data_IF_128343672952
#
_entry.id   IF_128343672952
#
_cell.length_a   1.000
_cell.length_b   1.000
_cell.length_c   1.000
_cell.angle_alpha   90.00
_cell.angle_beta   90.00
_cell.angle_gamma   90.00
#
_symmetry.space_group_name_H-M   'P 1'
#
loop_
_entity.id
_entity.type
_entity.pdbx_description
1 polymer ?
#
# COMPACT_ATOMS: atom_id res chain seq x y z
N UNK A 1 -7.03 -44.23 4.76
CA UNK A 1 -7.28 -42.99 3.91
C UNK A 1 -8.57 -42.30 4.25
N UNK A 2 -8.62 -41.96 5.45
CA UNK A 2 -9.57 -40.87 5.96
C UNK A 2 -9.54 -39.83 5.21
N UNK A 3 -11.18 -39.81 5.01
CA UNK A 3 -11.58 -37.78 4.37
C UNK A 3 -11.59 -37.66 5.32
N UNK A 4 -11.02 -36.48 6.20
CA UNK A 4 -11.51 -34.88 6.77
C UNK A 4 -12.41 -34.43 5.85
N UNK A 5 -13.97 -34.32 5.97
CA UNK A 5 -14.56 -33.64 5.68
C UNK A 5 -14.09 -32.15 6.33
N UNK A 6 -13.53 -31.56 5.46
CA UNK A 6 -13.08 -29.94 6.37
C UNK A 6 -14.79 -29.19 5.84
N UNK A 7 -15.18 -28.53 7.22
CA UNK A 7 -16.06 -27.91 7.78
C UNK A 7 -15.81 -26.60 6.84
N UNK A 8 -16.83 -26.30 6.48
CA UNK A 8 -17.20 -24.65 5.61
C UNK A 8 -16.58 -23.51 6.19
N UNK A 9 -15.96 -22.74 6.48
CA UNK A 9 -15.69 -21.54 7.28
C UNK A 9 -16.71 -20.91 7.77
N UNK A 10 -17.04 -21.24 8.97
CA UNK A 10 -18.33 -20.76 9.58
C UNK A 10 -18.33 -19.34 10.03
N UNK A 11 -19.30 -18.52 9.83
CA UNK A 11 -19.36 -17.03 9.90
C UNK A 11 -18.47 -16.56 10.44
N UNK A 12 -18.45 -14.89 10.13
CA UNK A 12 -17.49 -14.49 11.10
C UNK A 12 -17.59 -14.02 12.27
N UNK A 13 -16.46 -14.25 13.06
CA UNK A 13 -16.94 -13.57 14.41
C UNK A 13 -17.15 -12.18 14.86
N UNK A 14 -18.46 -12.08 15.43
CA UNK A 14 -19.43 -11.07 15.46
C UNK A 14 -18.93 -10.01 16.74
N UNK A 15 -17.52 -9.51 16.04
CA UNK A 15 -17.32 -8.58 17.67
C UNK A 15 -16.39 -7.39 17.05
N UNK A 16 -16.91 -7.07 15.70
CA UNK A 16 -15.85 -5.43 15.76
C UNK A 16 -16.75 -4.23 16.92
N UNK A 17 -15.53 -3.85 17.73
CA UNK A 17 -15.92 -2.54 18.77
C UNK A 17 -16.27 -1.52 18.06
N UNK A 18 -17.81 -1.42 18.14
CA UNK A 18 -18.66 0.16 17.79
C UNK A 18 -17.38 1.15 17.76
N UNK A 19 -16.24 1.12 18.36
CA UNK A 19 -15.52 2.29 18.40
C UNK A 19 -14.74 2.84 17.00
N UNK A 20 -14.77 1.67 16.23
CA UNK A 20 -13.90 1.82 14.53
C UNK A 20 -15.12 1.93 13.69
N UNK A 21 -16.20 2.05 13.69
CA UNK A 21 -17.01 2.47 12.60
C UNK A 21 -17.56 4.01 12.57
N UNK A 22 -17.36 4.76 13.90
CA UNK A 22 -17.24 5.78 14.15
C UNK A 22 -16.40 6.74 13.40
N UNK A 23 -14.54 5.86 13.55
CA UNK A 23 -13.52 6.87 12.77
C UNK A 23 -13.60 6.67 11.48
N UNK A 24 -14.20 5.04 10.89
CA UNK A 24 -14.40 5.34 8.93
C UNK A 24 -15.04 6.23 8.53
N UNK A 25 -16.60 6.90 9.50
CA UNK A 25 -17.72 7.15 8.97
C UNK A 25 -17.21 9.07 8.80
N UNK A 26 -16.44 9.30 10.03
CA UNK A 26 -15.69 10.25 9.75
C UNK A 26 -14.23 10.46 8.43
N UNK A 27 -13.70 9.91 8.81
CA UNK A 27 -13.00 9.17 7.06
C UNK A 27 -13.37 9.98 5.91
N UNK A 28 -14.53 9.37 5.78
CA UNK A 28 -15.09 9.38 4.35
C UNK A 28 -16.16 10.69 4.14
N UNK A 29 -16.80 11.65 5.22
CA UNK A 29 -16.92 12.42 5.23
C UNK A 29 -16.32 13.70 4.90
N UNK A 30 -14.71 13.55 5.96
CA UNK A 30 -13.50 14.58 5.26
C UNK A 30 -13.25 14.27 3.96
N UNK A 31 -12.83 13.25 3.01
CA UNK A 31 -12.86 13.31 1.86
C UNK A 31 -13.43 13.74 0.74
N UNK A 32 -14.71 13.49 0.89
CA UNK A 32 -15.99 13.88 0.39
C UNK A 32 -15.95 15.57 0.03
N UNK A 33 -15.88 16.14 1.46
CA UNK A 33 -16.00 17.59 1.68
C UNK A 33 -14.53 18.09 1.12
N UNK A 34 -13.61 17.47 0.53
CA UNK A 34 -12.29 17.50 0.52
C UNK A 34 -12.23 18.26 -1.21
N UNK A 35 -12.90 17.11 -1.47
CA UNK A 35 -13.38 16.62 -3.49
C UNK A 35 -14.53 17.72 -3.78
N UNK A 36 -14.95 18.09 -2.59
CA UNK A 36 -16.29 19.22 -3.47
C UNK A 36 -16.09 20.45 -2.65
N UNK A 37 -14.92 20.62 -2.01
CA UNK A 37 -14.34 22.12 -1.92
C UNK A 37 -12.92 22.12 -3.06
N UNK A 38 -12.63 21.64 -3.26
CA UNK A 38 -11.55 21.23 -4.47
C UNK A 38 -12.31 21.54 -5.85
N UNK A 39 -13.55 20.87 -5.71
CA UNK A 39 -14.41 21.27 -7.26
C UNK A 39 -14.89 22.49 -7.23
N UNK A 40 -15.17 23.29 -5.96
CA UNK A 40 -15.51 24.34 -5.95
C UNK A 40 -14.62 25.46 -6.20
N UNK A 41 -13.42 25.28 -5.62
CA UNK A 41 -12.17 26.35 -6.16
C UNK A 41 -12.18 26.20 -7.41
N UNK A 42 -12.00 25.25 -8.05
CA UNK A 42 -11.24 25.29 -9.96
C UNK A 42 -12.66 25.83 -10.70
N UNK A 43 -14.42 25.85 -9.80
CA UNK A 43 -15.38 26.64 -10.58
C UNK A 43 -15.38 27.88 -10.42
N UNK A 44 -14.57 28.33 -9.51
CA UNK A 44 -14.45 29.79 -8.90
C UNK A 44 -13.35 30.85 -9.35
N UNK A 45 -12.50 29.88 -9.98
CA UNK A 45 -11.11 30.88 -10.59
C UNK A 45 -11.73 31.86 -11.66
N UNK A 46 -11.12 32.80 -11.78
CA UNK A 46 -11.66 33.97 -12.94
C UNK A 46 -10.77 33.47 -13.78
N UNK A 47 -11.53 33.36 -15.03
CA UNK A 47 -11.21 33.21 -16.13
C UNK A 47 -9.41 33.56 -16.76
N UNK A 48 -8.71 35.17 -15.54
CA UNK A 48 -7.83 35.24 -16.07
C UNK A 48 -6.59 33.96 -15.34
N UNK A 49 -7.42 33.23 -14.99
CA UNK A 49 -6.32 32.09 -14.25
C UNK A 49 -6.29 30.91 -15.01
N UNK A 50 -7.54 30.63 -15.74
CA UNK A 50 -7.52 29.53 -16.68
C UNK A 50 -6.98 29.72 -18.01
N UNK A 51 -6.73 31.35 -18.30
CA UNK A 51 -5.82 30.67 -19.61
C UNK A 51 -3.74 31.27 -19.34
N UNK A 52 -3.77 31.09 -17.84
CA UNK A 52 -2.20 31.60 -17.84
C UNK A 52 -1.27 30.13 -18.16
N UNK A 53 -0.99 30.96 -19.67
CA UNK A 53 0.23 30.15 -20.35
C UNK A 53 1.47 30.11 -19.47
N UNK A 54 2.14 29.25 -19.35
CA UNK A 54 2.90 29.34 -18.71
C UNK A 54 4.22 30.26 -19.55
N UNK A 55 5.04 30.83 -19.22
CA UNK A 55 6.36 31.35 -19.59
C UNK A 55 6.75 30.21 -20.16
N UNK A 56 7.38 30.22 -21.36
CA UNK A 56 8.33 29.23 -22.38
C UNK A 56 9.68 29.04 -21.27
N UNK A 57 10.10 27.93 -20.74
CA UNK A 57 11.46 27.76 -19.98
C UNK A 57 12.38 29.07 -20.79
N UNK A 58 13.00 29.87 -19.71
CA UNK A 58 14.00 30.61 -20.10
C UNK A 58 14.90 29.64 -20.51
N UNK A 59 15.90 29.53 -21.55
CA UNK A 59 17.15 28.63 -20.93
C UNK A 59 18.29 29.01 -20.56
N UNK A 60 18.43 28.67 -19.38
CA UNK A 60 19.22 28.43 -17.99
C UNK A 60 20.97 28.51 -18.69
N UNK A 61 21.29 29.96 -18.64
CA UNK A 61 22.43 30.20 -18.70
C UNK A 61 22.92 29.98 -16.94
N UNK A 62 24.09 28.75 -17.04
CA UNK A 62 25.09 29.07 -15.96
C UNK A 62 25.22 29.97 -15.26
N UNK A 63 24.75 29.92 -13.82
CA UNK A 63 24.89 30.96 -13.02
C UNK A 63 24.60 30.88 -11.79
N UNK A 64 25.16 30.24 -10.87
CA UNK A 64 24.75 29.83 -9.52
C UNK A 64 24.82 31.37 -8.87
N UNK A 65 23.85 31.51 -7.92
CA UNK A 65 23.63 31.92 -6.68
C UNK A 65 22.17 31.51 -6.01
N UNK A 66 22.79 31.32 -4.85
CA UNK A 66 22.39 30.91 -3.46
C UNK A 66 21.16 31.68 -2.98
N UNK A 67 20.22 30.43 -2.66
CA UNK A 67 18.70 31.30 -2.25
C UNK A 67 19.12 31.50 -0.80
N UNK A 68 18.29 32.66 -0.58
CA UNK A 68 18.28 32.81 0.86
C UNK A 68 17.52 32.08 2.02
N UNK A 69 18.10 31.62 3.12
CA UNK A 69 16.93 30.44 4.03
C UNK A 69 15.93 31.85 4.68
N UNK A 70 14.98 30.96 4.59
CA UNK A 70 13.60 31.22 4.94
C UNK A 70 13.81 30.41 6.48
N UNK A 71 14.02 31.60 7.30
CA UNK A 71 13.29 31.05 8.95
C UNK A 71 12.04 31.00 9.05
N UNK A 72 11.16 30.21 9.73
CA UNK A 72 9.82 30.12 9.64
C UNK A 72 9.70 30.54 11.12
N UNK A 73 9.38 30.95 12.10
CA UNK A 73 9.03 31.33 13.51
C UNK A 73 8.57 30.18 13.81
N UNK A 74 8.32 29.22 14.77
CA UNK A 74 7.71 28.85 15.75
C UNK A 74 7.40 29.37 17.20
N UNK A 75 6.71 30.28 17.28
CA UNK A 75 6.38 30.49 18.54
C UNK A 75 4.75 29.84 18.87
N UNK A 76 4.93 29.02 19.40
CA UNK A 76 3.85 28.01 20.36
C UNK A 76 3.22 29.19 21.57
N UNK A 77 2.27 29.37 22.35
CA UNK A 77 1.45 30.02 23.22
C UNK A 77 2.07 29.11 24.60
N UNK A 78 2.52 29.53 25.34
CA UNK A 78 3.16 29.71 26.51
C UNK A 78 1.60 28.97 27.50
N UNK A 79 1.49 27.82 27.99
CA UNK A 79 1.56 27.00 29.04
C UNK A 79 0.84 28.00 30.30
N UNK A 80 -0.28 28.69 31.05
CA UNK A 80 -0.07 28.60 32.26
C UNK A 80 0.19 27.59 33.70
N UNK A 81 1.41 27.72 34.49
CA UNK A 81 1.45 26.91 35.51
C UNK A 81 0.19 27.29 36.58
N UNK A 82 0.20 25.63 36.64
CA UNK A 82 -0.80 25.27 37.72
C UNK A 82 -0.21 24.10 39.48
N UNK A 83 0.32 24.39 39.77
CA UNK A 83 0.00 23.92 41.27
C UNK A 83 0.93 22.62 41.72
N UNK A 84 1.26 22.87 42.56
CA UNK A 84 2.71 21.85 43.06
C UNK A 84 1.74 20.85 43.76
N UNK A 85 1.41 19.48 43.83
CA UNK A 85 0.83 18.64 44.88
C UNK A 85 1.75 17.62 45.19
N UNK A 86 2.55 17.59 46.25
CA UNK A 86 3.64 16.69 46.96
C UNK A 86 3.03 15.29 47.01
N UNK A 87 3.31 14.35 46.15
CA UNK A 87 2.92 13.43 46.76
C UNK A 87 4.24 12.91 46.95
N UNK A 88 4.38 11.71 48.20
CA UNK A 88 5.88 11.41 48.53
C UNK A 88 6.33 10.24 47.79
N UNK A 89 7.54 10.27 46.89
CA UNK A 89 8.18 9.16 46.22
C UNK A 89 8.57 8.07 47.39
N UNK A 90 7.87 7.45 46.91
CA UNK A 90 8.16 5.90 46.47
C UNK A 90 9.30 6.23 45.33
N UNK A 91 10.17 5.23 45.34
CA UNK A 91 11.46 5.07 44.13
C UNK A 91 10.33 4.24 43.23
N UNK A 92 9.38 4.41 42.25
CA UNK A 92 9.34 3.36 41.23
C UNK A 92 10.38 3.44 40.33
N UNK A 93 11.47 3.04 39.89
CA UNK A 93 12.15 2.48 39.04
C UNK A 93 11.39 2.43 37.96
N UNK A 94 11.03 3.18 37.39
CA UNK A 94 10.33 3.15 36.03
C UNK A 94 11.38 3.32 35.11
N UNK A 95 12.39 1.77 34.86
CA UNK A 95 12.92 1.35 33.67
C UNK A 95 11.75 2.44 32.52
N UNK A 96 12.69 3.50 32.50
CA UNK A 96 12.45 4.35 30.90
C UNK A 96 12.92 3.20 29.55
N UNK A 97 12.33 2.12 29.60
CA UNK A 97 12.35 1.49 28.36
C UNK A 97 12.72 2.05 27.01
N UNK A 98 13.79 2.42 26.57
CA UNK A 98 13.85 3.69 25.52
C UNK A 98 13.34 2.54 24.43
N UNK A 99 12.00 1.49 24.57
CA UNK A 99 11.79 0.76 23.73
C UNK A 99 11.40 1.67 22.67
N UNK A 100 12.29 0.85 21.22
CA UNK A 100 11.86 0.92 19.73
C UNK A 100 10.67 0.87 20.05
N UNK A 101 9.41 2.16 19.30
CA UNK A 101 8.01 1.38 19.35
C UNK A 101 7.77 0.21 18.91
N UNK A 102 6.61 -0.70 18.83
CA UNK A 102 6.11 -1.80 18.16
C UNK A 102 6.27 -1.84 16.85
N UNK A 103 5.87 -0.53 16.54
CA UNK A 103 5.77 -0.24 14.62
C UNK A 103 6.51 0.39 14.19
N UNK A 104 7.68 0.38 14.97
CA UNK A 104 9.33 0.55 14.15
C UNK A 104 9.38 -0.40 12.77
N UNK A 105 9.87 0.06 11.74
CA UNK A 105 10.65 -0.60 10.85
C UNK A 105 12.01 -1.62 11.34
N UNK A 106 12.96 -0.85 11.84
CA UNK A 106 13.78 -1.83 12.43
C UNK A 106 13.71 -2.97 12.80
N UNK A 107 12.28 -3.22 13.60
CA UNK A 107 12.36 -4.31 14.20
C UNK A 107 11.61 -5.43 12.89
N UNK A 108 11.55 -4.99 11.70
CA UNK A 108 10.49 -5.87 10.78
C UNK A 108 11.31 -6.16 9.86
N UNK A 109 12.66 -5.60 9.74
CA UNK A 109 13.87 -6.09 8.68
C UNK A 109 15.13 -6.58 9.40
N UNK A 110 16.03 -7.75 8.49
CA UNK A 110 16.96 -7.77 9.24
C UNK A 110 18.39 -6.61 9.53
N UNK A 111 18.23 -5.58 8.70
CA UNK A 111 19.24 -4.82 9.12
C UNK A 111 19.03 -3.66 7.97
N UNK A 112 20.10 -2.69 7.90
CA UNK A 112 20.10 -1.72 6.43
C UNK A 112 19.68 -2.26 5.05
N UNK A 113 19.33 -1.63 4.12
CA UNK A 113 18.81 -2.05 2.83
C UNK A 113 19.84 -2.66 2.18
N UNK A 114 19.68 -4.03 1.66
CA UNK A 114 20.36 -4.79 1.02
C UNK A 114 20.31 -4.51 -0.29
N UNK A 115 21.65 -5.45 -1.37
CA UNK A 115 20.79 -5.04 -3.06
C UNK A 115 20.08 -6.13 -3.41
N UNK A 116 19.66 -7.59 -2.54
CA UNK A 116 18.25 -7.93 -2.61
C UNK A 116 17.31 -7.65 -1.48
N UNK A 117 16.36 -7.54 -1.96
CA UNK A 117 15.22 -7.84 -0.87
C UNK A 117 14.97 -8.94 -0.15
N UNK A 118 15.14 -10.20 -0.54
CA UNK A 118 14.88 -11.41 0.05
C UNK A 118 15.74 -11.04 1.46
N UNK A 119 17.10 -11.17 1.02
CA UNK A 119 18.29 -10.95 2.01
C UNK A 119 17.88 -9.90 3.21
N UNK A 120 17.16 -8.83 3.02
CA UNK A 120 16.64 -8.10 4.35
C UNK A 120 15.23 -8.50 5.04
N UNK A 121 14.14 -9.29 4.27
CA UNK A 121 13.36 -9.83 5.06
C UNK A 121 13.35 -10.89 6.26
N UNK A 122 12.33 -10.58 7.29
CA UNK A 122 12.32 -11.93 8.29
C UNK A 122 11.80 -12.97 8.02
N UNK A 123 12.36 -13.53 7.98
CA UNK A 123 12.21 -15.28 7.53
C UNK A 123 10.93 -15.24 8.12
N UNK A 124 10.27 -15.35 9.68
CA UNK A 124 9.26 -15.38 10.34
C UNK A 124 7.51 -14.39 9.85
N UNK A 125 8.10 -13.57 9.29
CA UNK A 125 7.44 -12.27 8.73
C UNK A 125 7.08 -12.33 7.01
N UNK A 126 5.62 -12.02 6.99
CA UNK A 126 4.73 -11.62 5.51
C UNK A 126 4.71 -10.16 5.49
N UNK A 127 5.05 -10.08 4.28
CA UNK A 127 4.97 -9.15 3.48
C UNK A 127 4.09 -8.93 2.24
N UNK A 128 3.62 -7.39 2.02
CA UNK A 128 2.61 -7.17 0.73
C UNK A 128 3.53 -5.93 0.05
N UNK A 129 2.91 -6.02 -1.03
CA UNK A 129 3.83 -5.16 -1.93
C UNK A 129 2.85 -5.06 -3.62
N UNK A 130 2.47 -3.77 -3.98
CA UNK A 130 1.58 -3.44 -5.24
C UNK A 130 2.21 -2.00 -5.98
N UNK A 131 1.54 -2.32 -7.06
CA UNK A 131 2.41 -1.22 -8.21
C UNK A 131 1.75 -0.35 -8.17
N UNK A 132 2.44 1.22 -7.77
CA UNK A 132 1.73 2.36 -8.36
C UNK A 132 1.62 3.10 -9.81
N UNK A 133 0.77 2.38 -10.54
CA UNK A 133 0.14 2.96 -11.74
C UNK A 133 -0.37 4.02 -11.94
N UNK A 134 -0.67 4.81 -12.97
CA UNK A 134 -1.58 5.83 -13.34
C UNK A 134 -1.35 6.96 -12.66
N UNK A 135 -2.34 7.88 -12.66
CA UNK A 135 -2.26 9.05 -11.72
C UNK A 135 -2.29 9.18 -10.20
N UNK A 136 -1.45 10.19 -9.38
CA UNK A 136 -0.75 10.21 -7.88
C UNK A 136 -2.48 10.06 -7.23
N UNK A 137 -3.64 10.26 -7.50
CA UNK A 137 -4.74 9.56 -6.60
C UNK A 137 -4.82 8.19 -6.88
N UNK A 138 -4.94 7.64 -8.38
CA UNK A 138 -4.69 6.25 -8.27
C UNK A 138 -3.90 5.60 -7.60
N UNK A 139 -2.45 6.12 -7.28
CA UNK A 139 -1.51 5.66 -6.84
C UNK A 139 -1.87 5.06 -5.19
N UNK A 140 -2.18 6.97 -4.68
CA UNK A 140 -2.46 6.66 -3.60
C UNK A 140 -3.66 5.75 -2.62
N UNK A 141 -4.24 5.90 -3.71
CA UNK A 141 -5.85 4.70 -3.71
C UNK A 141 -5.28 3.39 -3.30
N UNK A 142 -4.79 3.06 -4.20
CA UNK A 142 -4.05 1.90 -4.45
C UNK A 142 -3.15 1.44 -3.33
N UNK A 143 -2.18 2.15 -2.74
CA UNK A 143 -1.88 1.99 -1.14
C UNK A 143 -2.60 2.26 -0.33
N UNK A 144 -3.30 2.75 -0.06
CA UNK A 144 -4.63 2.70 0.94
C UNK A 144 -5.10 1.36 0.77
N UNK A 145 -5.42 0.67 -0.23
CA UNK A 145 -5.82 -0.58 -0.50
C UNK A 145 -5.09 -1.29 -0.18
N UNK A 146 -3.76 -1.43 -0.19
CA UNK A 146 -2.77 -2.14 -0.27
C UNK A 146 -2.80 -2.57 1.30
N UNK A 147 -2.42 -1.13 2.03
CA UNK A 147 -2.25 -1.38 3.63
C UNK A 147 -3.37 -2.01 4.08
N UNK A 148 -4.67 -1.36 4.28
CA UNK A 148 -5.68 -2.29 4.11
C UNK A 148 -5.66 -3.55 4.05
N UNK A 149 -5.53 -4.28 2.99
CA UNK A 149 -5.75 -6.05 2.99
C UNK A 149 -4.23 -6.35 3.32
N UNK A 150 -3.09 -5.79 3.44
CA UNK A 150 -1.85 -5.95 4.61
C UNK A 150 -2.51 -6.61 6.33
N UNK A 151 -3.37 -5.18 6.68
CA UNK A 151 -3.81 -5.06 8.03
C UNK A 151 -4.57 -6.77 8.04
N UNK A 152 -5.41 -7.04 7.00
CA UNK A 152 -6.49 -7.61 7.29
C UNK A 152 -6.32 -9.62 6.80
N UNK A 153 -4.85 -9.27 6.08
CA UNK A 153 -4.31 -10.57 5.57
C UNK A 153 -2.92 -11.17 6.95
N UNK A 154 -2.67 -9.99 7.64
CA UNK A 154 -1.18 -10.17 8.41
C UNK A 154 -0.40 -10.02 7.74
N UNK A 155 -0.13 -9.07 6.76
CA UNK A 155 1.37 -8.68 6.22
C UNK A 155 1.92 -7.53 6.64
N UNK A 156 2.92 -7.17 6.54
CA UNK A 156 3.42 -6.06 6.42
C UNK A 156 3.26 -5.17 4.93
N UNK A 157 3.11 -3.93 5.24
CA UNK A 157 2.81 -3.14 3.77
C UNK A 157 4.31 -3.03 3.50
N UNK A 158 5.01 -3.25 1.88
CA UNK A 158 6.08 -2.37 1.85
C UNK A 158 5.78 -1.72 0.87
N UNK A 159 5.74 -0.17 1.06
CA UNK A 159 5.09 1.10 -0.18
C UNK A 159 6.15 1.02 -0.96
N UNK A 160 5.54 0.83 -2.23
CA UNK A 160 6.81 1.56 -3.21
C UNK A 160 6.85 3.35 -3.26
N UNK A 161 7.89 3.57 -4.11
CA UNK A 161 7.56 5.02 -4.48
C UNK A 161 6.73 5.18 -5.35
N UNK A 162 6.06 6.68 -5.63
CA UNK A 162 4.94 7.43 -6.63
C UNK A 162 6.11 7.05 -7.84
N UNK A 163 5.28 6.64 -9.16
CA UNK A 163 5.97 7.03 -10.29
C UNK A 163 5.92 7.82 -10.98
N UNK A 164 6.31 8.26 -12.10
CA UNK A 164 6.24 9.30 -12.82
C UNK A 164 5.16 8.67 -13.78
N UNK A 165 4.23 8.09 -13.92
CA UNK A 165 3.08 8.10 -15.49
C UNK A 165 2.31 9.14 -15.95
N UNK A 166 1.91 9.97 -15.48
CA UNK A 166 1.66 11.70 -16.20
C UNK A 166 3.03 12.94 -15.97
N UNK A 167 3.68 12.84 -15.11
CA UNK A 167 4.86 13.77 -15.14
C UNK A 167 5.94 13.46 -16.27
N UNK A 168 7.02 14.14 -16.29
CA UNK A 168 8.41 14.19 -17.00
C UNK A 168 8.70 12.10 -16.17
N UNK A 169 9.21 11.46 -17.12
CA UNK A 169 10.24 10.77 -16.36
C UNK A 169 11.60 11.31 -15.66
N UNK A 170 11.86 12.74 -15.64
CA UNK A 170 12.67 13.26 -14.72
C UNK A 170 12.45 13.87 -13.41
N UNK A 171 11.29 13.81 -13.49
CA UNK A 171 10.83 13.46 -12.20
C UNK A 171 11.19 12.80 -11.10
N UNK A 172 11.78 11.63 -11.54
CA UNK A 172 11.83 10.41 -10.55
C UNK A 172 10.85 9.56 -9.80
N UNK A 173 11.29 8.72 -9.04
CA UNK A 173 10.55 7.76 -8.07
C UNK A 173 10.40 8.74 -6.83
N UNK A 174 9.13 9.09 -6.77
CA UNK A 174 9.36 9.81 -5.24
C UNK A 174 8.30 9.10 -3.80
N UNK A 175 9.40 8.72 -3.33
CA UNK A 175 8.90 8.22 -1.54
C UNK A 175 8.20 8.53 -0.79
N UNK A 176 7.10 7.84 -0.52
CA UNK A 176 5.88 8.15 0.14
C UNK A 176 5.97 8.80 1.09
N UNK A 177 7.20 8.68 2.21
CA UNK A 177 7.51 9.45 3.20
C UNK A 177 7.93 11.44 2.87
N UNK A 178 8.39 11.07 1.85
CA UNK A 178 8.09 12.54 1.59
C UNK A 178 7.34 13.42 1.20
N UNK A 179 5.90 12.64 0.59
CA UNK A 179 5.07 13.57 0.66
C UNK A 179 4.11 13.09 2.12
N UNK A 180 3.76 11.92 2.98
CA UNK A 180 3.19 11.54 3.86
C UNK A 180 4.10 11.29 4.88
N UNK A 181 3.31 11.78 6.58
CA UNK A 181 4.27 11.65 7.29
C UNK A 181 4.33 9.73 7.91
N UNK A 182 5.20 9.27 7.03
CA UNK A 182 4.84 7.78 7.57
C UNK A 182 4.89 7.40 9.00
N UNK A 183 5.35 8.11 10.16
CA UNK A 183 6.06 7.87 11.34
C UNK A 183 4.95 8.28 11.87
N UNK A 184 4.09 9.42 11.29
CA UNK A 184 2.74 9.31 12.41
C UNK A 184 1.54 8.35 11.71
N UNK A 185 1.44 7.84 10.35
CA UNK A 185 1.12 7.01 9.89
C UNK A 185 1.01 5.41 11.09
N UNK A 186 2.66 5.38 10.80
CA UNK A 186 2.71 3.84 11.66
C UNK A 186 2.05 4.16 12.87
N UNK A 187 2.34 5.27 13.44
CA UNK A 187 1.24 5.35 14.96
C UNK A 187 0.33 5.58 15.16
N UNK A 188 -0.36 5.98 14.04
CA UNK A 188 -1.89 6.39 14.29
C UNK A 188 -2.60 4.68 14.27
N UNK A 189 -1.79 4.15 13.27
CA UNK A 189 -2.45 2.15 12.72
C UNK A 189 -1.91 1.51 14.11
N UNK A 190 -0.75 1.89 14.51
CA UNK A 190 0.06 1.29 15.77
C UNK A 190 0.32 -0.19 14.96
N UNK A 191 1.22 -0.08 13.74
CA UNK A 191 1.08 -1.38 12.88
C UNK A 191 2.27 -0.45 11.68
N UNK A 192 3.55 -1.55 11.87
CA UNK A 192 4.42 -1.41 11.00
C UNK A 192 3.85 -1.34 9.11
N UNK A 193 4.50 -0.26 8.95
CA UNK A 193 4.39 -0.25 7.21
C UNK A 193 6.16 0.06 7.00
N UNK A 194 6.34 -0.28 6.22
CA UNK A 194 7.68 -0.50 5.41
C UNK A 194 7.97 0.53 3.87
N UNK A 195 8.64 0.90 3.74
CA UNK A 195 8.92 1.69 2.51
C UNK A 195 10.06 0.70 1.40
N UNK A 196 10.08 0.76 0.33
CA UNK A 196 11.45 -0.13 -0.59
C UNK A 196 12.60 0.09 -0.22
N UNK A 197 12.86 1.46 -0.30
CA UNK A 197 14.22 2.10 0.24
C UNK A 197 14.73 1.54 1.78
N UNK A 198 13.52 0.98 2.36
CA UNK A 198 14.74 0.52 3.90
C UNK A 198 14.77 -0.52 3.80
N UNK A 199 13.85 -1.39 2.63
CA UNK A 199 14.05 -2.98 2.11
C UNK A 199 15.26 -3.05 1.24
N UNK A 200 15.70 -2.69 0.52
CA UNK A 200 16.20 -2.85 -1.09
C UNK A 200 17.35 -1.52 -1.03
N UNK A 201 18.27 -1.58 -1.60
CA UNK A 201 19.43 -0.43 -2.23
C UNK A 201 18.72 0.01 -3.32
N UNK A 202 18.17 1.27 -3.66
CA UNK A 202 18.03 1.50 -4.77
C UNK A 202 18.83 2.45 -5.52
N UNK A 203 18.49 2.65 -6.86
CA UNK A 203 19.54 3.97 -7.51
C UNK A 203 18.63 5.21 -6.99
N UNK A 204 19.24 6.16 -7.34
CA UNK A 204 19.04 7.58 -7.92
C UNK A 204 17.54 7.97 -8.17
N UNK A 205 16.49 8.66 -7.29
CA UNK A 205 15.60 8.95 -8.00
C UNK A 205 14.58 9.05 -8.98
N UNK A 206 15.96 10.22 -9.83
CA UNK A 206 16.04 10.69 -10.68
C UNK A 206 16.44 9.81 -12.12
N UNK A 207 17.16 8.38 -11.51
CA UNK A 207 17.74 7.62 -12.53
C UNK A 207 16.76 7.02 -13.46
N UNK A 208 17.53 7.11 -14.71
CA UNK A 208 16.89 6.87 -16.01
C UNK A 208 17.53 5.84 -17.13
N UNK A 209 18.61 4.82 -15.78
CA UNK A 209 19.64 4.02 -16.00
C UNK A 209 18.10 2.68 -16.24
N UNK A 210 18.43 1.93 -17.69
CA UNK A 210 17.91 0.67 -17.36
C UNK A 210 18.73 -0.23 -16.58
N UNK A 211 18.20 -1.10 -15.52
CA UNK A 211 18.93 -1.96 -14.84
C UNK A 211 19.27 -3.41 -16.04
N UNK A 212 20.83 -3.84 -16.14
CA UNK A 212 21.13 -5.08 -16.64
C UNK A 212 20.33 -6.48 -16.06
N UNK A 213 19.90 -7.09 -16.69
CA UNK A 213 19.92 -8.66 -16.93
C UNK A 213 20.07 -9.35 -15.10
N UNK A 214 21.64 -8.85 -15.20
CA UNK A 214 21.97 -9.29 -13.88
C UNK A 214 21.77 -8.74 -12.33
N UNK A 215 21.60 -7.58 -12.55
CA UNK A 215 21.17 -6.45 -11.68
C UNK A 215 19.39 -7.04 -11.00
N UNK A 216 18.67 -7.62 -11.97
CA UNK A 216 17.38 -7.56 -11.80
C UNK A 216 16.87 -8.65 -11.02
N UNK A 217 16.34 -8.69 -9.68
CA UNK A 217 15.59 -9.65 -8.95
C UNK A 217 14.16 -10.66 -9.35
N UNK A 218 14.13 -11.38 -9.24
CA UNK A 218 13.14 -12.42 -9.70
C UNK A 218 12.14 -12.37 -9.11
N UNK A 219 10.38 -12.22 -9.06
CA UNK A 219 9.70 -12.03 -8.19
C UNK A 219 8.53 -12.21 -8.94
N UNK A 220 7.54 -13.34 -8.14
CA UNK A 220 5.97 -14.07 -8.40
C UNK A 220 5.00 -13.11 -8.22
N UNK A 221 3.98 -12.49 -8.95
CA UNK A 221 3.28 -11.58 -8.49
C UNK A 221 1.68 -11.78 -9.10
N UNK A 222 0.85 -11.01 -8.04
CA UNK A 222 -0.18 -11.08 -8.67
C UNK A 222 -1.56 -10.61 -9.35
N UNK A 223 -1.81 -10.15 -10.89
CA UNK A 223 -2.96 -9.75 -11.49
C UNK A 223 -3.78 -9.39 -11.19
N UNK A 224 -4.66 -8.12 -11.18
CA UNK A 224 -5.81 -7.81 -10.68
C UNK A 224 -6.31 -7.98 -11.94
N UNK A 225 -5.58 -7.43 -13.12
CA UNK A 225 -6.31 -7.40 -14.42
C UNK A 225 -7.77 -8.21 -14.93
N UNK A 226 -8.56 -7.42 -15.83
CA UNK A 226 -10.01 -8.47 -15.12
C UNK A 226 -9.72 -9.53 -16.62
N UNK A 227 -10.59 -10.69 -16.50
CA UNK A 227 -9.76 -11.86 -17.23
C UNK A 227 -9.86 -11.63 -18.97
N UNK A 228 -10.57 -10.64 -19.42
CA UNK A 228 -10.91 -10.23 -20.98
C UNK A 228 -9.50 -9.65 -21.08
N UNK A 229 -8.82 -9.20 -20.56
CA UNK A 229 -7.47 -8.67 -20.43
C UNK A 229 -5.64 -9.81 -20.61
N UNK A 230 -5.42 -10.08 -21.61
CA UNK A 230 -3.93 -10.97 -21.54
C UNK A 230 -3.01 -10.29 -21.26
N UNK A 231 -3.07 -9.43 -20.89
CA UNK A 231 -1.79 -8.64 -20.00
C UNK A 231 -2.18 -7.78 -18.85
N UNK A 232 -0.70 -8.28 -18.02
CA UNK A 232 -0.95 -7.11 -16.97
C UNK A 232 -0.37 -5.95 -16.37
N UNK A 233 -0.59 -5.55 -15.80
CA UNK A 233 0.19 -3.96 -15.59
C UNK A 233 1.50 -3.41 -15.36
N UNK A 234 2.22 -3.33 -16.17
CA UNK A 234 3.76 -3.04 -16.32
C UNK A 234 3.67 -1.65 -15.74
N UNK A 235 4.13 -1.34 -14.63
CA UNK A 235 5.00 0.31 -14.32
C UNK A 235 5.93 -0.07 -14.31
N UNK A 236 6.88 0.26 -15.45
CA UNK A 236 8.27 0.06 -16.14
C UNK A 236 9.39 1.00 -15.09
N UNK A 237 8.78 2.05 -14.54
CA UNK A 237 9.35 3.20 -13.91
C UNK A 237 9.72 2.77 -12.92
N UNK A 238 8.70 2.27 -12.10
CA UNK A 238 8.94 1.79 -10.58
C UNK A 238 9.91 0.50 -10.46
N UNK A 239 9.49 -0.31 -11.45
CA UNK A 239 10.11 -2.03 -11.49
C UNK A 239 11.34 -1.32 -12.19
N UNK A 240 11.53 -0.76 -12.82
CA UNK A 240 13.13 -1.01 -13.31
C UNK A 240 13.89 0.03 -11.87
N UNK A 241 13.41 1.10 -11.22
CA UNK A 241 13.84 1.48 -10.28
C UNK A 241 14.15 0.65 -9.30
N UNK A 242 13.36 -0.45 -8.50
CA UNK A 242 13.65 -1.31 -7.99
C UNK A 242 14.03 -2.46 -8.47
N UNK A 243 14.69 -2.45 -9.73
CA UNK A 243 15.62 -4.07 -10.34
C UNK A 243 15.01 -4.82 -10.13
N UNK A 244 13.22 -4.74 -10.57
CA UNK A 244 12.45 -6.51 -10.50
C UNK A 244 12.77 -6.93 -11.67
N UNK A 245 12.34 -7.92 -11.57
CA UNK A 245 11.98 -8.86 -12.44
C UNK A 245 10.95 -9.75 -12.64
N UNK A 246 9.59 -9.67 -13.21
CA UNK A 246 8.24 -9.53 -12.17
C UNK A 246 7.46 -10.37 -13.14
N UNK A 247 7.07 -11.87 -12.73
CA UNK A 247 5.92 -12.89 -13.48
C UNK A 247 4.83 -12.36 -13.09
N UNK A 248 3.82 -12.62 -13.57
CA UNK A 248 2.28 -12.39 -13.33
C UNK A 248 1.70 -13.93 -13.41
N UNK A 249 0.77 -14.05 -12.58
CA UNK A 249 0.06 -14.85 -11.80
C UNK A 249 -1.55 -14.46 -11.70
N UNK A 250 -2.76 -15.07 -12.41
CA UNK A 250 -3.95 -14.15 -12.21
C UNK A 250 -4.78 -14.25 -11.26
N UNK A 251 -5.12 -13.25 -10.56
CA UNK A 251 -6.21 -13.01 -9.46
C UNK A 251 -7.03 -14.69 -9.59
N UNK A 252 -7.67 -15.45 -8.69
CA UNK A 252 -9.01 -16.12 -9.34
C UNK A 252 -9.81 -15.59 -9.62
N UNK A 253 -10.83 -15.74 -10.20
CA UNK A 253 -12.01 -15.08 -10.79
C UNK A 253 -13.12 -14.78 -9.85
N UNK A 254 -13.18 -15.89 -8.80
CA UNK A 254 -14.01 -15.90 -7.67
C UNK A 254 -13.45 -15.00 -6.37
N UNK A 255 -12.42 -13.59 -6.81
CA UNK A 255 -12.30 -12.21 -6.03
C UNK A 255 -12.43 -11.47 -6.65
N UNK A 256 -13.67 -11.59 -7.74
CA UNK A 256 -14.11 -10.26 -8.38
C UNK A 256 -15.65 -10.20 -7.53
N UNK A 257 -16.66 -9.00 -7.98
CA UNK A 257 -17.89 -8.87 -7.66
C UNK A 257 -18.43 -9.45 -8.31
N UNK A 258 -17.98 -9.79 -9.93
CA UNK A 258 -18.83 -10.73 -10.75
C UNK A 258 -18.24 -11.74 -11.02
N UNK A 259 -17.99 -12.53 -10.50
CA UNK A 259 -17.32 -13.63 -10.99
C UNK A 259 -17.42 -14.42 -12.31
N UNK A 260 -18.22 -14.27 -12.84
CA UNK A 260 -18.60 -14.62 -14.30
C UNK A 260 -18.95 -13.91 -15.33
N UNK A 261 -17.89 -12.71 -15.20
CA UNK A 261 -18.51 -11.19 -15.52
C UNK A 261 -16.68 -11.30 -16.00
N UNK A 262 -16.63 -11.80 -17.61
CA UNK A 262 -15.18 -11.13 -18.07
C UNK A 262 -14.02 -10.27 -17.80
N UNK A 263 -15.24 -8.90 -18.16
CA UNK A 263 -15.29 -7.62 -18.12
C UNK A 263 -15.09 -6.41 -16.59
N UNK A 264 -15.57 -7.55 -15.70
CA UNK A 264 -15.51 -6.66 -14.19
C UNK A 264 -14.22 -6.51 -13.34
N UNK A 265 -13.89 -4.96 -13.02
CA UNK A 265 -12.69 -4.44 -12.88
C UNK A 265 -12.33 -4.34 -11.58
N UNK A 266 -13.50 -4.96 -10.98
CA UNK A 266 -13.41 -4.79 -9.35
C UNK A 266 -13.28 -6.04 -8.92
N UNK A 267 -12.27 -5.81 -7.34
CA UNK A 267 -12.05 -6.97 -6.84
C UNK A 267 -13.03 -6.73 -5.00
N UNK A 268 -12.66 -8.08 -4.62
CA UNK A 268 -13.56 -8.01 -3.25
C UNK A 268 -12.31 -7.98 -2.24
N UNK A 269 -12.15 -7.67 -1.26
CA UNK A 269 -10.96 -7.65 -0.60
C UNK A 269 -10.66 -9.21 0.60
N UNK A 270 -12.12 -9.46 1.07
CA UNK A 270 -12.25 -10.61 1.72
C UNK A 270 -12.03 -11.87 0.72
N UNK A 271 -12.50 -11.85 -0.59
CA UNK A 271 -12.26 -12.55 -1.30
C UNK A 271 -10.72 -13.18 -1.75
N UNK A 272 -10.09 -11.90 -1.70
CA UNK A 272 -8.62 -11.84 -2.26
C UNK A 272 -7.55 -12.56 -0.82
N UNK A 273 -8.22 -12.21 0.43
CA UNK A 273 -7.42 -12.76 1.78
C UNK A 273 -7.00 -14.21 1.97
N UNK A 274 -7.91 -14.89 1.50
CA UNK A 274 -7.52 -16.58 1.88
C UNK A 274 -6.46 -16.78 0.80
N UNK A 275 -6.39 -16.01 -0.49
CA UNK A 275 -5.43 -16.26 -1.30
C UNK A 275 -3.58 -16.35 -0.95
N UNK A 276 -3.69 -14.95 -0.16
CA UNK A 276 -2.56 -14.44 0.17
C UNK A 276 -2.47 -14.39 1.72
N UNK A 277 -3.03 -15.32 2.51
CA UNK A 277 -2.90 -15.68 3.82
C UNK A 277 -1.59 -16.41 4.54
N UNK A 278 -0.89 -15.61 5.27
CA UNK A 278 0.59 -16.61 5.40
C UNK A 278 0.64 -17.64 5.95
N UNK A 279 1.32 -18.44 5.19
CA UNK A 279 1.79 -20.31 6.21
C UNK A 279 0.38 -20.91 5.19
N UNK A 280 -0.65 -20.72 5.15
CA UNK A 280 -1.95 -21.54 5.00
C UNK A 280 -3.30 -20.88 3.85
N UNK A 281 -2.51 -20.69 2.54
CA UNK A 281 -3.25 -19.68 1.67
C UNK A 281 -4.31 -20.83 0.94
N UNK A 282 -5.90 -20.79 1.02
CA UNK A 282 -6.61 -21.73 0.86
C UNK A 282 -6.26 -22.75 -0.54
N UNK A 283 -5.51 -21.94 -1.58
CA UNK A 283 -4.73 -22.66 -2.88
C UNK A 283 -3.71 -22.04 -3.06
N UNK A 284 -3.26 -22.89 -3.19
CA UNK A 284 -1.26 -22.20 -3.37
C UNK A 284 -1.11 -21.59 -4.72
N UNK A 285 -0.47 -20.67 -4.78
CA UNK A 285 -0.34 -19.61 -5.92
C UNK A 285 -0.13 -20.32 -7.42
N UNK A 286 0.96 -21.46 -7.49
CA UNK A 286 1.10 -22.63 -8.43
C UNK A 286 -0.11 -23.14 -9.03
N UNK A 287 -1.50 -23.09 -8.18
CA UNK A 287 -2.33 -23.83 -8.71
C UNK A 287 -3.45 -22.87 -9.81
N UNK A 288 -2.78 -21.55 -9.99
CA UNK A 288 -3.47 -20.75 -10.82
C UNK A 288 -2.53 -20.78 -12.12
N UNK A 289 -3.22 -20.30 -13.04
CA UNK A 289 -2.51 -20.13 -14.49
C UNK A 289 -1.39 -18.80 -14.67
N UNK A 290 -0.25 -19.19 -15.05
CA UNK A 290 0.54 -18.24 -15.62
C UNK A 290 0.07 -17.11 -16.42
N UNK A 291 -0.29 -15.62 -15.91
CA UNK A 291 -0.97 -14.71 -16.90
C UNK A 291 0.54 -14.70 -18.28
N UNK A 292 1.41 -13.94 -17.36
CA UNK A 292 2.24 -13.35 -18.31
C UNK A 292 4.16 -13.88 -17.14
N UNK A 293 5.02 -14.46 -18.23
CA UNK A 293 6.02 -14.31 -17.85
C UNK A 293 7.09 -13.72 -17.82
N UNK A 294 7.96 -13.53 -17.27
CA UNK A 294 8.76 -12.01 -16.53
C UNK A 294 9.21 -11.32 -17.80
N UNK A 295 9.89 -10.10 -18.44
CA UNK A 295 10.78 -10.04 -19.31
C UNK A 295 12.02 -10.53 -19.82
N UNK A 296 12.95 -11.32 -18.63
CA UNK A 296 13.78 -12.12 -18.56
C UNK A 296 13.60 -13.55 -18.70
N UNK A 297 12.20 -13.92 -19.01
CA UNK A 297 11.55 -15.18 -19.28
C UNK A 297 11.08 -16.32 -17.84
N UNK A 298 11.37 -15.51 -16.73
CA UNK A 298 10.96 -16.19 -15.44
C UNK A 298 9.11 -16.63 -15.04
N UNK A 299 9.38 -17.64 -14.80
CA UNK A 299 7.77 -17.94 -14.71
C UNK A 299 7.39 -18.67 -13.38
N UNK A 300 8.13 -17.97 -12.25
CA UNK A 300 7.80 -17.83 -10.41
C UNK A 300 5.90 -17.28 -10.39
N UNK A 301 5.59 -18.29 -9.71
CA UNK A 301 4.11 -17.90 -9.13
C UNK A 301 4.47 -16.97 -8.12
N UNK A 302 3.69 -16.60 -7.66
CA UNK A 302 3.27 -15.37 -6.47
C UNK A 302 4.17 -15.51 -5.14
N UNK A 303 4.87 -14.64 -4.61
CA UNK A 303 5.99 -15.46 -3.99
C UNK A 303 4.96 -15.42 -2.25
N UNK A 304 5.30 -16.24 -1.14
CA UNK A 304 4.42 -16.65 -0.26
C UNK A 304 5.03 -15.61 0.70
N UNK A 305 6.20 -14.76 1.09
CA UNK A 305 6.69 -14.22 1.98
C UNK A 305 6.32 -12.68 1.42
N UNK A 306 6.07 -12.41 0.07
CA UNK A 306 6.33 -11.20 -0.37
C UNK A 306 4.72 -11.32 -1.25
N UNK A 307 4.10 -10.97 -0.33
CA UNK A 307 2.67 -11.01 -1.67
C UNK A 307 2.59 -9.44 -2.43
N UNK A 308 2.71 -10.07 -3.84
CA UNK A 308 2.96 -8.82 -4.74
C UNK A 308 1.47 -8.44 -5.89
N UNK A 309 1.09 -7.25 -6.13
CA UNK A 309 0.31 -6.99 -6.49
C UNK A 309 0.61 -6.08 -7.95
N UNK A 310 0.02 -6.09 -9.01
CA UNK A 310 0.20 -5.19 -10.34
C UNK A 310 -0.54 -3.77 -9.61
N UNK A 311 -1.80 -3.73 -9.20
CA UNK A 311 -2.63 -3.09 -9.46
C UNK A 311 -3.77 -3.29 -7.99
N UNK A 312 -3.86 -2.13 -7.31
CA UNK A 312 -4.87 -2.29 -6.20
C UNK A 312 -6.06 -1.32 -6.35
N UNK A 313 -6.07 -0.52 -7.46
CA UNK A 313 -7.02 0.58 -7.28
C UNK A 313 -8.58 0.38 -6.86
N UNK A 314 -8.79 -0.35 -8.21
CA UNK A 314 -9.59 -1.39 -8.42
C UNK A 314 -10.72 -2.81 -7.11
N UNK A 315 -9.86 -2.11 -6.03
CA UNK A 315 -10.22 -2.90 -4.92
C UNK A 315 -11.36 -2.47 -4.43
N UNK A 316 -12.73 -1.89 -4.95
CA UNK A 316 -13.68 -1.11 -3.88
C UNK A 316 -14.62 -2.18 -2.64
N UNK A 317 -14.74 -1.69 -2.15
CA UNK A 317 -15.98 -2.07 -0.98
C UNK A 317 -15.46 -2.82 -0.07
N UNK A 318 -15.19 -3.00 1.48
CA UNK A 318 -16.00 -3.76 2.19
C UNK A 318 -17.03 -4.10 2.32
N UNK A 319 -17.34 -5.11 1.45
CA UNK A 319 -19.20 -5.73 1.14
C UNK A 319 -19.12 -5.67 3.11
N UNK A 320 -20.59 -5.28 3.33
CA UNK A 320 -20.95 -5.70 4.36
C UNK A 320 -21.22 -7.50 4.12
N UNK A 321 -20.43 -8.32 5.08
CA UNK A 321 -20.74 -9.52 5.17
C UNK A 321 -22.63 -9.43 5.54
N UNK A 322 -23.02 -9.81 3.83
CA UNK A 322 -24.53 -10.12 3.67
C UNK A 322 -24.63 -10.66 5.06
N UNK A 323 -26.16 -10.37 5.95
CA UNK A 323 -26.23 -11.29 7.16
C UNK A 323 -26.25 -12.29 6.65
N UNK A 324 -25.70 -13.59 7.51
CA UNK A 324 -25.71 -15.17 7.07
C UNK A 324 -27.33 -15.17 7.31
N UNK A 325 -28.12 -15.23 6.13
CA UNK A 325 -29.44 -15.83 5.67
C UNK A 325 -30.00 -16.97 6.84
N UNK A 326 -30.61 -16.53 8.15
CA UNK A 326 -31.02 -18.21 8.75
C UNK A 326 -31.53 -18.66 7.65
N UNK A 327 -30.50 -20.16 7.76
CA UNK A 327 -31.33 -20.72 6.55
C UNK A 327 -33.18 -20.93 7.14
N UNK A 328 -34.10 -20.65 6.44
CA UNK A 328 -35.21 -20.24 6.79
C UNK A 328 -35.86 -21.51 7.37
N UNK A 329 -36.44 -21.60 8.44
CA UNK A 329 -36.89 -22.91 8.98
C UNK A 329 -37.98 -23.50 8.02
N UNK A 330 -37.62 -24.65 7.75
CA UNK A 330 -38.72 -25.98 7.16
C UNK A 330 -39.95 -25.47 7.98
N UNK A 331 -41.12 -24.66 7.77
CA UNK A 331 -41.94 -25.17 7.72
C UNK A 331 -42.42 -26.71 7.90
N UNK A 332 -42.46 -27.64 8.78
CA UNK A 332 -43.12 -29.13 8.35
C UNK A 332 -44.62 -28.40 8.08
N UNK A 333 -45.15 -29.19 6.92
CA UNK A 333 -46.60 -29.83 6.53
C UNK A 333 -46.24 -30.71 7.26
#
# INVERSE_FOLDING_TARGET
MERETMIPPSCCPSTIPAMRVVFFRGLVALSVLFFAGLSLFFIGLPEALRNFQLPRPLQRGSGGQALPDIDMPLDGPESPNSAASNCQSGDIHVSVETGVPGWDSSRFLQGPPTKSFKDNLLNDTYYITSWADSGFTNQFMGYVNMIYLGLISDRIPILPPFGPHHMSYDAGALRFSHVFNLKYLRKALNRPILEWHEVKEEDSPSSLREPSSEERESIGCWSTRKEAIANPLRVKSVIDHLKLDIAYTRVPSETRRLPNHENDDFLVFHQLVPYIFPRHPWRPASNFPLMQASPLGQRQSPYEQVSCFDYLYYTPRVDRCSRCSTPGRLRGD
#
